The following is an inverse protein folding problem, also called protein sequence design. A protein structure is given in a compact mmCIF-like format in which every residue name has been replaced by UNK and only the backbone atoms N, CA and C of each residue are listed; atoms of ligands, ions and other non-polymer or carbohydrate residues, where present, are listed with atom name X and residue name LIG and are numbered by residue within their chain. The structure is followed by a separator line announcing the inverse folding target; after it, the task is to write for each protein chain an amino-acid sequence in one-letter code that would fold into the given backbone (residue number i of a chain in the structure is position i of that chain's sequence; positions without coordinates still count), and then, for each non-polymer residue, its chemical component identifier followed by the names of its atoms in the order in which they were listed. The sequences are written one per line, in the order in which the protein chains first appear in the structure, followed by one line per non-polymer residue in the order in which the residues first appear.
data_IF_761199027855
#
_entry.id   IF_761199027855
#
_cell.length_a   1.000
_cell.length_b   1.000
_cell.length_c   1.000
_cell.angle_alpha   90.00
_cell.angle_beta   90.00
_cell.angle_gamma   90.00
#
_symmetry.space_group_name_H-M   'P 1'
#
loop_
_entity.id
_entity.type
_entity.pdbx_description
1 polymer ?
#
# COMPACT_ATOMS: atom_id res chain seq x y z
N UNK A 1 10.41 17.44 5.63
CA UNK A 1 8.86 15.95 4.87
C UNK A 1 10.08 15.68 4.18
N UNK A 2 9.94 14.55 3.68
CA UNK A 2 11.27 13.74 2.81
C UNK A 2 10.31 14.32 1.34
N UNK A 3 11.36 14.68 0.16
CA UNK A 3 11.26 15.25 -0.98
C UNK A 3 10.37 14.25 -1.76
N UNK A 4 10.43 12.96 -1.93
CA UNK A 4 9.55 11.83 -2.55
C UNK A 4 7.80 12.11 -2.26
N UNK A 5 7.34 12.39 -0.99
CA UNK A 5 6.24 12.61 -0.39
C UNK A 5 5.46 14.12 -1.10
N UNK A 6 6.24 15.38 -0.92
CA UNK A 6 6.09 16.15 -1.95
C UNK A 6 6.02 16.16 -3.39
N UNK A 7 7.04 15.25 -4.27
CA UNK A 7 6.69 15.09 -5.16
C UNK A 7 5.31 14.05 -5.67
N UNK A 8 4.57 13.18 -4.57
CA UNK A 8 3.87 12.72 -4.89
C UNK A 8 2.37 13.44 -4.39
N UNK A 9 2.65 14.26 -3.76
CA UNK A 9 1.65 15.57 -3.72
C UNK A 9 1.27 16.35 -5.04
N UNK A 10 2.46 16.73 -5.40
CA UNK A 10 2.39 17.63 -6.28
C UNK A 10 1.95 17.12 -7.90
N UNK A 11 1.56 15.72 -7.43
CA UNK A 11 1.48 15.04 -9.01
C UNK A 11 -0.09 14.25 -8.33
N UNK A 12 -0.59 14.31 -7.40
CA UNK A 12 -1.89 13.57 -6.87
C UNK A 12 -3.10 14.92 -6.41
N UNK A 13 -2.58 15.62 -6.09
CA UNK A 13 -3.63 17.08 -5.80
C UNK A 13 -4.15 17.62 -7.36
N UNK A 14 -3.34 17.33 -7.97
CA UNK A 14 -4.41 17.61 -9.63
C UNK A 14 -5.12 16.51 -10.13
N UNK A 15 -5.32 15.37 -9.27
CA UNK A 15 -5.91 14.19 -9.53
C UNK A 15 -7.70 13.93 -9.71
N UNK A 16 -8.09 15.04 -9.35
CA UNK A 16 -9.42 14.53 -8.87
C UNK A 16 -10.11 13.73 -8.30
N UNK A 17 -9.29 12.86 -7.57
CA UNK A 17 -10.27 12.06 -6.73
C UNK A 17 -9.07 11.85 -5.32
N UNK A 18 -9.78 11.82 -4.22
CA UNK A 18 -9.02 11.92 -3.34
C UNK A 18 -8.09 10.23 -2.95
N UNK A 19 -6.65 10.60 -2.27
CA UNK A 19 -5.81 9.72 -2.18
C UNK A 19 -4.86 10.18 -1.00
N UNK A 20 -4.25 9.49 -0.36
CA UNK A 20 -3.22 9.52 0.78
C UNK A 20 -1.93 8.87 1.05
N UNK A 21 -0.77 9.33 1.61
CA UNK A 21 -0.06 8.46 1.18
C UNK A 21 -0.16 7.58 2.59
N UNK A 22 0.10 6.44 2.07
CA UNK A 22 0.24 5.04 3.22
C UNK A 22 1.42 4.29 3.43
N UNK A 23 1.17 3.25 3.89
CA UNK A 23 2.62 2.44 3.91
C UNK A 23 3.70 3.04 5.22
N UNK A 24 5.24 2.61 4.85
CA UNK A 24 5.69 3.38 5.84
C UNK A 24 6.35 4.99 5.63
N UNK A 25 5.69 5.20 4.81
CA UNK A 25 6.05 6.91 4.33
C UNK A 25 5.04 7.42 5.38
N UNK A 26 3.65 7.58 5.54
CA UNK A 26 2.74 7.79 6.72
C UNK A 26 2.99 7.45 7.83
N UNK A 27 3.79 6.68 7.99
CA UNK A 27 4.17 6.03 9.54
C UNK A 27 5.49 7.33 9.51
N UNK A 28 6.33 7.79 9.00
CA UNK A 28 7.10 9.02 8.99
C UNK A 28 7.05 10.14 9.43
N UNK A 29 5.47 10.73 8.48
CA UNK A 29 4.96 11.65 8.53
C UNK A 29 4.46 11.77 9.87
N UNK A 30 3.76 10.83 10.60
CA UNK A 30 3.04 10.72 11.88
C UNK A 30 3.72 10.95 12.61
N UNK A 31 5.43 9.90 12.78
CA UNK A 31 6.01 10.00 13.74
C UNK A 31 7.24 11.59 13.87
N UNK A 32 6.99 12.10 12.80
CA UNK A 32 7.81 13.10 12.38
C UNK A 32 9.15 13.47 12.01
N UNK A 33 9.81 12.25 11.58
CA UNK A 33 11.18 11.38 11.39
C UNK A 33 11.08 10.41 10.58
N UNK A 34 12.03 10.07 9.65
CA UNK A 34 12.19 8.84 9.18
C UNK A 34 12.64 7.69 10.17
N UNK A 35 11.65 6.59 9.99
CA UNK A 35 12.11 5.80 10.81
C UNK A 35 13.23 4.70 10.28
N UNK A 36 13.07 4.36 8.91
CA UNK A 36 13.77 3.31 8.63
C UNK A 36 13.87 3.61 6.96
N UNK A 37 14.85 3.20 5.98
CA UNK A 37 14.63 2.93 4.63
C UNK A 37 13.66 2.24 3.94
N UNK A 38 12.64 3.08 3.11
CA UNK A 38 11.66 2.73 2.21
C UNK A 38 12.26 2.10 1.36
N UNK A 39 11.36 0.77 0.98
CA UNK A 39 11.13 0.23 -0.21
C UNK A 39 10.42 0.32 -1.50
N UNK A 40 9.52 1.15 -1.14
CA UNK A 40 7.95 1.20 -1.66
C UNK A 40 7.97 2.39 -1.51
N UNK A 41 6.79 3.61 -2.12
CA UNK A 41 6.25 4.61 -1.88
C UNK A 41 4.50 3.98 -1.80
N UNK A 42 3.78 3.97 -1.13
CA UNK A 42 2.73 3.75 -0.85
C UNK A 42 1.64 4.73 -1.03
N UNK A 43 0.57 4.84 -1.81
CA UNK A 43 -0.49 5.65 -1.83
C UNK A 43 -1.76 5.09 -2.36
N UNK A 44 -2.73 5.15 -1.02
CA UNK A 44 -4.01 4.71 -0.53
C UNK A 44 -4.65 5.59 -2.00
N UNK A 45 -5.93 4.86 -2.50
CA UNK A 45 -6.74 5.87 -3.46
C UNK A 45 -7.93 4.83 -3.42
N UNK A 46 -9.25 5.04 -3.21
CA UNK A 46 -10.60 4.52 -2.93
C UNK A 46 -10.72 3.73 -4.59
N UNK A 47 -11.58 2.29 -3.92
CA UNK A 47 -11.69 1.67 -5.07
C UNK A 47 -12.76 2.35 -6.18
N UNK A 48 -13.40 3.01 -6.16
CA UNK A 48 -14.60 3.68 -6.63
C UNK A 48 -13.61 4.55 -7.80
N UNK A 49 -12.41 4.89 -7.75
CA UNK A 49 -11.57 5.85 -8.32
C UNK A 49 -10.60 4.89 -9.10
N UNK A 50 -10.32 3.62 -8.94
CA UNK A 50 -9.56 2.53 -9.70
C UNK A 50 -8.84 3.16 -10.97
N UNK A 51 -9.89 2.77 -11.92
CA UNK A 51 -9.66 3.15 -13.02
C UNK A 51 -9.44 4.46 -13.86
N UNK A 52 -9.94 5.56 -13.00
CA UNK A 52 -9.67 7.20 -13.16
C UNK A 52 -8.06 7.03 -12.92
N UNK A 53 -7.25 6.33 -11.50
CA UNK A 53 -6.09 6.48 -11.23
C UNK A 53 -5.30 6.11 -12.56
N UNK A 54 -5.41 4.65 -12.83
CA UNK A 54 -4.85 4.20 -14.05
C UNK A 54 -4.34 5.20 -15.40
N UNK A 55 -6.01 5.58 -15.27
CA UNK A 55 -6.14 6.79 -16.73
C UNK A 55 -5.03 7.67 -16.13
N UNK A 56 -5.25 8.28 -15.08
CA UNK A 56 -4.32 9.70 -14.93
C UNK A 56 -2.74 9.28 -14.54
N UNK A 57 -2.33 8.28 -14.29
CA UNK A 57 -1.04 7.99 -13.88
C UNK A 57 -0.51 7.90 -15.74
N UNK A 58 -0.97 7.31 -16.74
CA UNK A 58 -0.78 7.07 -17.71
C UNK A 58 -0.94 8.28 -18.53
N UNK A 59 -1.98 9.31 -18.49
CA UNK A 59 -1.44 10.56 -18.83
C UNK A 59 -0.80 11.37 -18.41
N UNK A 60 -0.57 11.11 -17.09
CA UNK A 60 1.01 11.47 -16.42
C UNK A 60 2.59 11.37 -17.26
N UNK A 61 2.71 10.48 -18.03
CA UNK A 61 3.52 9.46 -18.69
C UNK A 61 3.91 8.30 -17.77
N UNK A 62 3.05 7.58 -16.80
CA UNK A 62 3.72 6.52 -16.28
C UNK A 62 2.95 5.41 -16.62
N UNK A 63 3.67 4.39 -16.39
CA UNK A 63 3.77 2.91 -17.00
C UNK A 63 2.13 2.38 -15.77
N UNK A 64 1.41 1.99 -15.74
CA UNK A 64 0.38 1.26 -15.21
C UNK A 64 0.73 -0.39 -15.27
N UNK A 65 1.12 -1.05 -14.22
CA UNK A 65 1.59 -2.52 -13.79
C UNK A 65 0.16 -3.20 -13.11
N UNK A 66 -0.34 -4.12 -13.14
CA UNK A 66 -1.37 -4.86 -12.33
C UNK A 66 -0.59 -5.92 -11.52
N UNK A 67 -0.54 -6.16 -10.10
CA UNK A 67 0.06 -6.98 -9.21
C UNK A 67 -0.48 -8.40 -9.33
N UNK A 68 0.09 -9.54 -9.62
CA UNK A 68 -0.67 -10.73 -9.21
C UNK A 68 0.40 -11.83 -8.06
N UNK A 69 -0.73 -12.62 -7.52
CA UNK A 69 0.51 -13.40 -7.09
C UNK A 69 0.61 -15.02 -7.73
N UNK A 70 1.43 -15.59 -8.18
CA UNK A 70 1.52 -16.97 -8.47
C UNK A 70 2.01 -18.23 -7.24
N UNK A 71 1.28 -18.82 -6.62
CA UNK A 71 2.05 -20.31 -5.93
C UNK A 71 2.48 -20.98 -6.43
N UNK A 72 3.92 -20.98 -6.51
CA UNK A 72 4.44 -21.91 -7.45
C UNK A 72 4.46 -23.15 -6.06
N UNK A 73 5.45 -24.12 -6.45
CA UNK A 73 5.24 -25.37 -5.28
C UNK A 73 6.66 -25.35 -4.34
N UNK A 74 7.72 -24.55 -5.05
CA UNK A 74 9.05 -23.83 -4.78
C UNK A 74 8.88 -22.65 -3.84
N UNK A 75 7.97 -21.58 -4.18
CA UNK A 75 7.72 -20.01 -3.93
C UNK A 75 6.85 -19.47 -4.04
N UNK A 76 6.33 -18.57 -4.12
CA UNK A 76 5.62 -17.29 -4.22
C UNK A 76 6.07 -16.12 -5.16
N UNK A 77 5.62 -16.22 -6.23
CA UNK A 77 6.06 -15.37 -7.36
C UNK A 77 5.31 -14.07 -7.23
N UNK A 78 5.59 -12.69 -7.20
CA UNK A 78 4.65 -11.52 -7.74
C UNK A 78 5.33 -11.17 -9.08
N UNK A 79 3.95 -11.53 -9.53
CA UNK A 79 4.24 -11.03 -10.74
C UNK A 79 3.34 -10.03 -11.24
N UNK A 80 3.86 -9.35 -12.59
CA UNK A 80 3.33 -7.62 -12.94
C UNK A 80 3.26 -8.32 -14.28
N UNK A 81 1.50 -7.52 -14.60
CA UNK A 81 1.31 -7.36 -16.25
C UNK A 81 1.14 -5.87 -16.70
N UNK A 82 1.60 -5.62 -17.84
CA UNK A 82 0.82 -4.13 -17.90
C UNK A 82 -0.38 -3.58 -18.35
N UNK A 83 -1.11 -2.53 -17.68
CA UNK A 83 -2.32 -2.79 -17.92
C UNK A 83 -2.09 -1.78 -19.01
N UNK A 84 -2.71 -2.13 -20.26
CA UNK A 84 -3.26 -1.70 -21.33
C UNK A 84 -4.22 -1.29 -21.97
N UNK A 85 -5.81 -2.55 -21.07
CA UNK A 85 -6.51 -2.11 -21.39
C UNK A 85 -7.43 -2.11 -19.70
N UNK A 86 -8.35 -1.18 -19.40
CA UNK A 86 -8.64 -1.02 -18.44
C UNK A 86 -10.18 -2.27 -18.20
N UNK A 87 -10.68 -3.47 -19.15
CA UNK A 87 -11.93 -3.92 -19.34
C UNK A 87 -10.93 -5.36 -19.32
N UNK A 88 -9.91 -5.45 -18.69
CA UNK A 88 -9.14 -6.94 -18.80
C UNK A 88 -9.82 -7.03 -17.05
N UNK A 89 -10.48 -8.36 -16.81
CA UNK A 89 -11.33 -9.42 -16.22
C UNK A 89 -9.68 -9.49 -14.70
N UNK A 90 -8.55 -9.59 -14.99
CA UNK A 90 -7.12 -9.21 -14.18
C UNK A 90 -7.40 -8.03 -13.72
N UNK A 91 -7.20 -6.90 -13.85
CA UNK A 91 -7.22 -6.07 -13.81
C UNK A 91 -8.79 -5.58 -12.54
N UNK A 92 -9.95 -6.33 -12.74
CA UNK A 92 -10.91 -5.89 -11.87
C UNK A 92 -10.56 -6.66 -10.19
N UNK A 93 -9.82 -7.49 -10.42
CA UNK A 93 -9.49 -7.93 -9.25
C UNK A 93 -8.31 -7.85 -8.44
N UNK A 94 -7.32 -7.17 -9.50
CA UNK A 94 -6.36 -6.40 -8.76
C UNK A 94 -6.57 -5.50 -7.07
N UNK A 95 -5.77 -5.67 -6.56
CA UNK A 95 -6.04 -4.95 -4.94
C UNK A 95 -4.94 -3.60 -5.26
N UNK A 96 -4.07 -3.30 -6.00
CA UNK A 96 -3.48 -2.43 -5.96
C UNK A 96 -2.42 -2.23 -7.53
N UNK A 97 -1.93 -1.36 -7.84
CA UNK A 97 -1.37 -1.02 -9.24
C UNK A 97 -0.18 -0.46 -8.63
N UNK A 98 1.33 -0.61 -9.44
CA UNK A 98 2.10 0.15 -9.83
C UNK A 98 2.36 0.82 -10.70
N UNK A 99 2.74 2.15 -10.43
CA UNK A 99 3.07 3.23 -11.22
C UNK A 99 4.62 3.44 -11.55
N UNK A 100 5.18 3.20 -12.66
CA UNK A 100 6.14 3.38 -12.90
C UNK A 100 6.95 4.07 -13.98
N UNK A 101 7.55 4.55 -13.76
CA UNK A 101 8.36 5.77 -14.94
C UNK A 101 9.10 5.20 -16.06
N UNK A 102 8.96 4.90 -17.09
CA UNK A 102 8.95 4.72 -18.34
C UNK A 102 10.76 4.06 -18.05
N UNK A 103 11.47 4.84 -17.76
CA UNK A 103 13.22 4.83 -17.82
C UNK A 103 13.83 4.26 -16.51
N UNK A 104 12.57 3.85 -15.62
CA UNK A 104 12.90 3.62 -14.24
C UNK A 104 12.69 2.11 -14.32
N UNK A 105 11.73 1.64 -15.34
CA UNK A 105 10.88 0.54 -15.06
C UNK A 105 12.04 -0.47 -15.36
N UNK A 106 13.36 -1.03 -16.08
CA UNK A 106 14.00 -1.73 -16.09
C UNK A 106 15.06 -1.96 -14.31
N UNK A 107 15.14 -1.14 -13.70
CA UNK A 107 15.65 -1.08 -12.19
C UNK A 107 14.37 -1.86 -11.70
N UNK A 108 13.05 -1.61 -11.38
CA UNK A 108 12.32 -1.72 -10.61
C UNK A 108 11.55 -3.34 -11.26
N UNK A 109 11.31 -3.33 -12.26
CA UNK A 109 11.10 -5.06 -12.76
C UNK A 109 11.86 -5.42 -13.90
N UNK A 110 11.60 -6.40 -13.37
CA UNK A 110 12.98 -7.69 -14.31
C UNK A 110 11.46 -8.58 -15.39
N UNK A 111 11.79 -8.64 -16.39
CA UNK A 111 11.04 -8.62 -18.10
C UNK A 111 11.13 -10.22 -17.90
N UNK A 112 10.50 -11.38 -17.60
CA UNK A 112 10.23 -12.73 -17.30
C UNK A 112 9.79 -13.08 -18.39
N UNK A 113 10.45 -13.97 -19.62
CA UNK A 113 9.96 -14.81 -20.58
C UNK A 113 8.35 -15.22 -20.53
N UNK A 114 8.04 -15.38 -21.26
CA UNK A 114 6.30 -15.77 -21.93
C UNK A 114 6.16 -16.93 -20.71
N UNK A 115 5.22 -16.68 -19.59
CA UNK A 115 4.93 -17.44 -19.17
C UNK A 115 3.61 -17.78 -19.71
N UNK A 116 3.09 -19.08 -20.10
CA UNK A 116 1.66 -19.31 -20.63
C UNK A 116 0.92 -19.55 -19.66
N UNK A 117 -0.12 -18.02 -19.68
CA UNK A 117 -1.42 -17.36 -19.14
C UNK A 117 -2.57 -17.25 -20.44
N UNK A 118 -3.66 -16.70 -20.12
CA UNK A 118 -4.50 -16.24 -21.28
C UNK A 118 -4.26 -15.34 -21.44
N UNK A 119 -3.60 -14.78 -22.84
CA UNK A 119 -3.69 -13.52 -23.52
C UNK A 119 -1.57 -13.47 -23.58
N UNK A 120 -1.55 -12.68 -24.23
CA UNK A 120 -0.05 -12.37 -24.55
C UNK A 120 0.22 -11.59 -23.55
N UNK A 121 -0.14 -11.54 -21.95
CA UNK A 121 0.74 -11.14 -20.59
C UNK A 121 1.65 -11.25 -20.70
N UNK A 122 2.86 -10.25 -20.49
CA UNK A 122 4.31 -10.73 -20.48
C UNK A 122 3.77 -9.94 -18.93
N UNK A 123 4.84 -11.28 -18.17
CA UNK A 123 4.64 -11.22 -16.48
C UNK A 123 6.40 -10.15 -15.95
N UNK A 124 6.48 -10.04 -15.48
CA UNK A 124 7.67 -9.62 -14.70
C UNK A 124 7.82 -9.97 -13.05
N UNK A 125 9.33 -9.55 -12.56
CA UNK A 125 9.78 -10.35 -11.68
C UNK A 125 9.74 -8.88 -10.67
N UNK A 126 9.50 -8.70 -9.55
CA UNK A 126 10.25 -7.23 -8.92
C UNK A 126 11.96 -7.64 -8.60
N UNK A 127 12.48 -6.05 -8.56
CA UNK A 127 14.15 -6.59 -7.89
C UNK A 127 13.79 -5.97 -6.55
N UNK A 128 15.38 -5.91 -6.02
CA UNK A 128 14.96 -5.45 -4.42
C UNK A 128 15.25 -3.75 -5.20
N UNK A 129 14.71 -3.19 -4.56
CA UNK A 129 14.46 -1.41 -4.63
C UNK A 129 14.28 -0.66 -3.40
N UNK A 130 15.59 0.58 -3.24
CA UNK A 130 15.26 1.38 -2.17
C UNK A 130 14.46 2.48 -2.69
N UNK A 131 13.47 3.58 -2.21
CA UNK A 131 13.41 4.87 -2.39
C UNK A 131 14.32 5.60 -2.46
N UNK A 132 14.67 6.23 -3.36
CA UNK A 132 15.68 7.68 -3.43
C UNK A 132 15.20 8.66 -3.00
N UNK A 133 15.78 9.63 -3.67
CA UNK A 133 14.77 11.52 -3.35
C UNK A 133 14.18 11.60 -4.01
N UNK A 134 14.14 10.90 -5.93
CA UNK A 134 13.51 11.07 -6.70
C UNK A 134 12.51 9.78 -6.58
N UNK A 135 10.74 10.23 -7.04
CA UNK A 135 10.15 9.46 -7.26
C UNK A 135 10.19 8.75 -8.44
N UNK A 136 10.45 7.22 -8.37
CA UNK A 136 10.34 6.54 -10.23
C UNK A 136 9.33 5.75 -10.14
N UNK A 137 8.86 5.28 -8.83
CA UNK A 137 7.36 4.15 -8.55
C UNK A 137 6.85 4.13 -7.09
N UNK A 138 5.49 4.21 -7.59
CA UNK A 138 4.25 4.21 -6.84
C UNK A 138 3.76 3.08 -6.79
N UNK A 139 3.49 2.52 -5.55
CA UNK A 139 2.03 1.35 -5.20
C UNK A 139 1.13 2.00 -4.84
N UNK A 140 -0.29 2.10 -5.98
CA UNK A 140 -1.28 2.74 -5.86
C UNK A 140 -1.93 1.27 -4.96
N UNK A 141 -2.39 1.63 -3.59
CA UNK A 141 -3.32 0.46 -2.98
C UNK A 141 -4.62 0.61 -3.23
N UNK A 142 -5.96 -0.13 -3.47
CA UNK A 142 -6.62 0.34 -3.90
C UNK A 142 -8.12 0.21 -2.82
N UNK A 143 -8.10 1.33 -1.79
CA UNK A 143 -8.92 0.66 -0.39
C UNK A 143 -10.39 1.09 -0.59
N UNK A 144 -11.31 0.56 0.30
CA UNK A 144 -12.75 0.90 0.62
C UNK A 144 -13.14 1.89 1.19
N UNK A 145 -14.20 2.54 0.37
CA UNK A 145 -14.96 3.48 1.23
C UNK A 145 -16.42 3.13 1.22
N UNK A 146 -17.08 3.62 2.16
CA UNK A 146 -18.69 3.38 2.36
C UNK A 146 -19.17 4.35 3.10
N UNK A 147 -19.75 5.14 2.35
CA UNK A 147 -20.44 6.55 2.85
C UNK A 147 -18.66 7.61 3.14
N UNK A 148 -19.38 7.96 4.84
CA UNK A 148 -17.82 8.64 5.34
C UNK A 148 -17.16 7.76 6.27
N UNK A 149 -16.84 5.81 6.12
CA UNK A 149 -16.33 5.60 6.72
C UNK A 149 -15.54 4.59 5.96
N UNK A 150 -14.25 4.43 5.91
CA UNK A 150 -12.68 3.43 5.79
C UNK A 150 -13.49 2.62 6.21
N UNK A 151 -13.36 1.24 5.25
CA UNK A 151 -13.46 -0.03 5.62
C UNK A 151 -12.18 -0.67 4.91
N UNK A 152 -11.84 -1.42 6.46
CA UNK A 152 -10.94 -2.46 5.56
C UNK A 152 -11.23 -3.50 4.94
N UNK A 153 -9.96 -3.55 4.36
CA UNK A 153 -10.40 -4.89 2.91
C UNK A 153 -10.39 -6.14 3.31
N UNK A 154 -9.61 -7.02 4.45
CA UNK A 154 -9.44 -8.14 5.48
C UNK A 154 -10.92 -8.38 5.84
N UNK A 155 -12.10 -7.58 7.23
CA UNK A 155 -13.39 -7.40 7.11
C UNK A 155 -13.94 -6.49 7.41
N UNK A 156 -15.30 -6.42 6.57
CA UNK A 156 -16.12 -5.19 6.27
C UNK A 156 -16.72 -4.87 7.75
N UNK A 157 -16.24 -5.42 8.59
CA UNK A 157 -17.16 -4.86 9.84
C UNK A 157 -15.82 -3.61 10.95
N UNK A 158 -14.69 -3.86 10.34
CA UNK A 158 -13.51 -3.18 10.68
C UNK A 158 -14.03 -1.51 9.83
N UNK A 159 -14.43 -0.76 10.49
CA UNK A 159 -14.61 0.64 9.91
C UNK A 159 -13.66 1.68 10.65
N UNK A 160 -13.61 2.77 10.07
CA UNK A 160 -12.86 4.13 10.90
C UNK A 160 -13.60 4.82 10.36
N UNK A 161 -14.51 6.51 10.75
CA UNK A 161 -14.92 7.91 9.95
C UNK A 161 -13.54 7.88 9.27
N UNK A 162 -14.01 8.75 7.80
CA UNK A 162 -13.24 9.08 7.35
C UNK A 162 -11.97 10.51 7.27
N UNK A 163 -12.45 11.00 8.58
CA UNK A 163 -11.95 12.43 9.44
C UNK A 163 -10.76 11.35 10.55
N UNK A 164 -11.17 10.62 10.61
CA UNK A 164 -10.05 10.49 11.47
C UNK A 164 -9.05 8.96 10.33
N UNK A 165 -9.76 8.54 9.81
CA UNK A 165 -8.41 7.70 8.74
C UNK A 165 -7.86 8.31 7.81
N UNK A 166 -7.91 9.36 7.78
CA UNK A 166 -7.07 10.22 6.60
C UNK A 166 -7.08 11.62 7.55
N UNK A 167 -5.12 11.46 8.13
CA UNK A 167 -5.09 12.90 8.49
C UNK A 167 -4.00 13.53 8.01
N UNK A 168 -3.91 15.15 7.86
CA UNK A 168 -3.17 15.68 7.41
C UNK A 168 -1.88 16.53 8.40
N UNK A 169 -0.87 16.50 6.61
CA UNK A 169 0.38 17.05 7.78
C UNK A 169 1.05 18.15 6.63
N UNK A 170 1.27 19.23 6.68
CA UNK A 170 1.75 20.31 6.03
C UNK A 170 1.17 20.47 4.75
N UNK A 171 -0.33 20.23 4.92
CA UNK A 171 -1.86 19.92 3.47
C UNK A 171 -1.27 18.63 2.86
N UNK A 172 -0.67 17.91 3.46
CA UNK A 172 -0.64 16.44 2.28
C UNK A 172 -1.25 15.41 2.99
N UNK A 173 -2.41 15.00 2.26
CA UNK A 173 -3.05 13.51 3.16
C UNK A 173 -2.19 12.07 3.64
N UNK A 174 -2.37 11.82 4.99
CA UNK A 174 -2.01 10.35 4.89
C UNK A 174 -3.00 9.44 5.45
N UNK A 175 -2.86 8.12 5.44
CA UNK A 175 -3.37 7.24 6.25
C UNK A 175 -3.28 7.08 8.03
N UNK A 176 -4.31 6.94 8.26
CA UNK A 176 -4.21 7.09 10.24
C UNK A 176 -3.23 6.15 10.28
N UNK A 177 -2.15 6.43 11.12
CA UNK A 177 -1.14 5.13 11.74
C UNK A 177 -1.54 3.60 12.67
N UNK A 178 -2.88 3.65 13.06
CA UNK A 178 -3.78 2.69 13.53
C UNK A 178 -4.27 1.71 12.49
N UNK A 179 -4.18 2.57 11.23
CA UNK A 179 -4.86 1.46 10.40
C UNK A 179 -3.76 1.02 9.78
N UNK A 180 -2.47 1.59 9.17
CA UNK A 180 -1.75 1.08 8.59
C UNK A 180 -1.13 -0.31 9.78
N UNK A 181 -0.76 0.08 11.00
CA UNK A 181 -0.72 -1.20 11.89
C UNK A 181 -1.38 -2.45 11.80
N UNK A 182 -3.03 -1.98 11.71
CA UNK A 182 -3.78 -3.06 11.32
C UNK A 182 -3.29 -3.97 10.28
N UNK A 183 -2.79 -3.51 9.31
CA UNK A 183 -2.58 -4.07 8.53
C UNK A 183 -1.47 -4.81 8.12
N UNK A 184 -0.31 -4.55 8.89
CA UNK A 184 0.36 -5.05 9.49
C UNK A 184 0.18 -6.13 10.67
N UNK A 185 -0.63 -6.58 10.98
CA UNK A 185 -1.16 -7.48 11.80
C UNK A 185 -1.32 -9.05 10.33
N UNK A 186 -1.14 -9.35 9.35
CA UNK A 186 -1.31 -9.72 9.03
C UNK A 186 -0.42 -11.43 9.00
N UNK A 187 -1.11 -12.70 8.39
CA UNK A 187 0.05 -13.44 9.33
C UNK A 187 1.77 -13.45 8.42
N UNK A 188 1.46 -13.19 7.18
CA UNK A 188 2.79 -13.08 6.33
C UNK A 188 3.69 -12.00 7.04
N UNK A 189 3.20 -10.86 6.96
CA UNK A 189 3.96 -9.80 7.92
C UNK A 189 4.80 -10.45 9.23
N UNK A 190 4.21 -11.28 9.99
CA UNK A 190 4.21 -12.14 11.18
C UNK A 190 5.35 -12.75 11.06
N UNK A 191 5.25 -13.95 10.28
CA UNK A 191 5.85 -14.98 9.86
C UNK A 191 6.98 -14.81 8.86
N UNK A 192 7.00 -13.74 8.36
CA UNK A 192 8.14 -13.86 7.25
C UNK A 192 9.18 -13.62 7.79
N UNK A 193 10.79 -13.67 7.86
CA UNK A 193 11.32 -13.55 8.60
C UNK A 193 12.40 -12.13 8.43
N UNK A 194 12.52 -11.89 6.62
CA UNK A 194 12.86 -10.62 6.73
C UNK A 194 11.54 -8.96 6.59
N UNK A 195 10.52 -9.36 7.27
CA UNK A 195 9.37 -8.42 6.92
C UNK A 195 8.98 -8.53 8.66
N UNK A 196 9.37 -9.30 9.56
CA UNK A 196 8.78 -9.39 10.56
C UNK A 196 9.22 -8.43 11.58
N UNK A 197 10.89 -8.01 11.04
CA UNK A 197 11.37 -6.96 12.16
C UNK A 197 11.09 -5.59 11.57
N UNK A 198 11.05 -5.66 10.88
CA UNK A 198 10.37 -3.90 10.25
C UNK A 198 8.80 -3.84 10.85
N UNK A 199 8.03 -4.73 10.54
CA UNK A 199 6.36 -4.65 11.40
C UNK A 199 7.06 -4.49 13.26
N UNK A 200 7.34 -5.36 13.81
CA UNK A 200 8.22 -5.30 15.16
C UNK A 200 8.27 -3.49 15.46
N UNK A 201 9.25 -3.40 14.34
CA UNK A 201 9.85 -1.50 14.64
C UNK A 201 9.19 -0.73 14.62
N UNK A 202 8.26 -0.62 13.35
CA UNK A 202 6.96 0.10 13.19
C UNK A 202 6.30 -0.01 14.51
N UNK A 203 5.35 -1.04 15.10
CA UNK A 203 4.56 -1.27 16.19
C UNK A 203 5.60 -0.43 17.58
N UNK A 204 6.86 -0.88 17.84
CA UNK A 204 7.28 -0.69 18.76
C UNK A 204 7.33 1.12 18.79
N UNK A 205 7.84 1.82 17.93
CA UNK A 205 7.73 3.05 17.64
C UNK A 205 6.40 3.72 17.56
N UNK A 206 4.94 3.10 16.82
CA UNK A 206 4.31 3.88 16.70
C UNK A 206 3.29 3.71 18.02
N UNK A 207 3.39 2.76 18.13
CA UNK A 207 1.87 2.30 19.34
C UNK A 207 2.67 3.64 20.69
N UNK A 208 3.36 3.78 21.05
CA UNK A 208 3.74 4.80 21.94
C UNK A 208 2.99 6.30 21.61
N UNK A 209 3.11 6.57 20.56
CA UNK A 209 2.77 7.60 19.95
C UNK A 209 1.08 8.10 19.92
N UNK A 210 0.51 6.99 19.55
CA UNK A 210 -0.83 6.96 19.42
C UNK A 210 -1.86 7.22 20.46
N UNK A 211 -3.17 7.80 20.17
CA UNK A 211 -4.17 8.03 21.37
C UNK A 211 -4.59 6.91 22.06
N UNK A 212 -5.00 7.58 22.84
CA UNK A 212 -5.82 6.23 23.27
C UNK A 212 -7.18 5.74 22.78
N UNK A 213 -7.79 6.55 22.46
CA UNK A 213 -8.89 5.94 21.20
C UNK A 213 -8.33 5.30 19.82
N UNK A 214 -6.69 5.48 19.51
CA UNK A 214 -6.14 4.91 18.54
C UNK A 214 -5.94 3.69 18.67
N UNK A 215 -5.32 3.68 19.87
CA UNK A 215 -5.15 2.51 20.44
C UNK A 215 -6.19 1.53 20.97
N UNK A 216 -7.28 2.25 20.74
CA UNK A 216 -8.52 1.24 21.46
C UNK A 216 -9.32 0.86 20.06
N UNK A 217 -8.82 1.45 19.10
CA UNK A 217 -9.80 1.26 17.30
C UNK A 217 -8.84 0.40 16.98
N UNK A 218 -7.50 -0.03 17.37
CA UNK A 218 -6.55 -0.67 16.80
C UNK A 218 -6.57 -2.35 17.63
N UNK A 219 -6.96 -2.14 18.97
CA UNK A 219 -7.48 -3.41 19.59
C UNK A 219 -8.48 -4.41 19.13
N UNK A 220 -9.59 -3.23 18.89
CA UNK A 220 -10.93 -3.75 18.67
C UNK A 220 -10.95 -4.41 17.29
N UNK A 221 -10.37 -3.81 16.45
CA UNK A 221 -9.85 -3.79 14.88
C UNK A 221 -9.42 -5.43 15.22
N UNK A 222 -8.38 -5.40 15.86
CA UNK A 222 -7.79 -6.80 15.58
C UNK A 222 -8.50 -8.17 16.48
N UNK A 223 -9.28 -7.82 17.45
CA UNK A 223 -10.07 -8.72 18.21
C UNK A 223 -10.94 -8.96 16.82
N UNK A 224 -11.45 -8.11 16.60
CA UNK A 224 -12.72 -8.49 15.06
C UNK A 224 -11.85 -8.81 14.20
N UNK A 225 -11.08 -8.59 13.49
CA UNK A 225 -10.11 -9.90 12.67
C UNK A 225 -9.46 -11.35 12.88
N UNK A 226 -9.52 -11.22 14.19
CA UNK A 226 -9.25 -12.47 15.12
C UNK A 226 -9.34 -13.04 16.10
N UNK A 227 -10.54 -13.46 16.32
CA UNK A 227 -11.61 -13.96 17.21
C UNK A 227 -11.00 -14.96 17.99
N UNK A 228 -10.04 -15.64 17.61
CA UNK A 228 -9.49 -16.80 18.29
C UNK A 228 -7.95 -16.53 19.04
N UNK A 229 -7.60 -14.76 19.15
CA UNK A 229 -6.55 -14.51 19.05
C UNK A 229 -5.13 -14.58 18.16
N UNK A 230 -4.55 -13.35 18.45
CA UNK A 230 -3.04 -13.26 17.76
C UNK A 230 -2.03 -13.48 18.65
N UNK A 231 -1.41 -14.45 17.89
CA UNK A 231 -0.10 -14.96 18.58
C UNK A 231 1.35 -13.88 18.89
N UNK A 232 1.13 -12.75 18.11
CA UNK A 232 2.04 -11.73 17.65
C UNK A 232 2.20 -10.77 18.76
N UNK A 233 0.25 -10.09 18.38
CA UNK A 233 -0.06 -8.92 19.27
C UNK A 233 -0.24 -8.76 20.54
N UNK A 234 -0.73 -9.94 21.40
CA UNK A 234 -0.99 -9.86 22.63
C UNK A 234 -0.14 -9.19 23.52
N UNK A 235 1.58 -9.33 23.13
CA UNK A 235 2.43 -8.80 23.81
C UNK A 235 2.61 -7.13 23.63
N UNK A 236 2.37 -6.68 22.60
CA UNK A 236 2.17 -5.64 21.68
C UNK A 236 0.94 -4.28 21.84
N UNK A 237 0.18 -4.85 22.02
CA UNK A 237 -1.38 -4.18 22.26
C UNK A 237 -1.88 -4.33 23.71
#
# INVERSE_FOLDING_TARGET
MQNVILQANEIFKTAGFDYAVCGGFALDMFAGKELRPHGDFDITIFKEDKHRAVQFMKEHGWGAYGRFMEEGRMATLLLFFEIDDITNSYWDDCRNMWAIKPDSLPNVLHKLDRIKGPGDMYTYQTRKWLVQDTLEFIELEFDIRDGNNYVAKENPQITRPMDKAILHKDGVPYLAPEIILFFKTDKLSWQHPNIRPKTEGDFNTIMPLLSDESKQWLRDAVDTAYPDGHEWIEGVL
#
